data_IF_567742487063
#
_entry.id   IF_567742487063
#
_cell.length_a   1.000
_cell.length_b   1.000
_cell.length_c   1.000
_cell.angle_alpha   90.00
_cell.angle_beta   90.00
_cell.angle_gamma   90.00
#
_symmetry.space_group_name_H-M   'P 1'
#
loop_
_entity.id
_entity.type
_entity.pdbx_description
1 polymer ?
#
# COMPACT_ATOMS: atom_id res chain seq x y z
N UNK A 1 18.00 -3.67 2.46
CA UNK A 1 18.33 -2.76 2.93
C UNK A 1 17.25 -1.38 2.35
N UNK A 2 16.63 -0.91 3.45
CA UNK A 2 15.68 0.09 2.07
C UNK A 2 16.47 0.79 0.92
N UNK A 3 16.21 0.68 -0.26
CA UNK A 3 16.24 1.50 -1.50
C UNK A 3 15.41 2.56 -1.83
N UNK A 4 15.22 3.45 -1.52
CA UNK A 4 14.40 4.86 -2.22
C UNK A 4 13.81 4.89 -3.49
N UNK A 5 12.81 4.53 -3.72
CA UNK A 5 12.59 4.62 -5.47
C UNK A 5 11.71 5.93 -5.78
N UNK A 6 11.56 5.65 -7.20
CA UNK A 6 11.31 7.08 -7.45
C UNK A 6 9.76 7.73 -7.21
N UNK A 7 8.43 7.18 -7.04
CA UNK A 7 7.60 6.88 -7.15
C UNK A 7 6.80 5.85 -6.21
N UNK A 8 5.73 6.38 -5.13
CA UNK A 8 4.76 5.70 -4.57
C UNK A 8 3.40 6.10 -4.22
N UNK A 9 2.71 5.22 -4.33
CA UNK A 9 1.11 5.59 -4.84
C UNK A 9 -0.06 5.80 -3.25
N UNK A 10 -0.35 6.89 -3.16
CA UNK A 10 -1.05 7.49 -1.76
C UNK A 10 -2.24 7.72 -1.79
N UNK A 11 -3.36 7.36 -1.29
CA UNK A 11 -4.69 7.35 -1.31
C UNK A 11 -5.22 7.55 0.10
N UNK A 12 -5.97 8.90 0.01
CA UNK A 12 -6.42 8.93 1.55
C UNK A 12 -8.06 8.22 1.70
N UNK A 13 -8.74 7.51 2.65
CA UNK A 13 -9.76 7.62 3.03
C UNK A 13 -10.56 8.77 4.15
N UNK A 14 -11.39 9.62 3.27
CA UNK A 14 -12.31 10.54 4.12
C UNK A 14 -13.70 10.31 3.67
N UNK A 15 -14.52 10.67 4.88
CA UNK A 15 -16.26 11.08 4.85
C UNK A 15 -16.68 9.62 3.73
N UNK A 16 -16.03 8.25 4.37
CA UNK A 16 -16.58 7.24 3.80
C UNK A 16 -16.29 6.78 2.20
N UNK A 17 -15.44 7.53 1.57
CA UNK A 17 -15.04 7.32 0.71
C UNK A 17 -13.64 7.60 0.27
N UNK A 18 -13.08 6.48 -0.54
CA UNK A 18 -11.61 6.70 -1.48
C UNK A 18 -11.27 8.17 -1.97
N UNK A 19 -10.03 8.95 -1.90
CA UNK A 19 -9.85 10.18 -3.21
C UNK A 19 -9.81 9.02 -4.37
N UNK A 20 -9.37 9.74 -5.51
CA UNK A 20 -8.48 8.70 -6.50
C UNK A 20 -7.15 8.31 -6.43
N UNK A 21 -6.96 8.67 -5.50
CA UNK A 21 -5.03 8.23 -5.54
C UNK A 21 -3.88 9.19 -6.09
N UNK A 22 -3.10 8.87 -5.87
CA UNK A 22 -2.12 9.76 -6.94
C UNK A 22 -0.60 9.00 -6.45
N UNK A 23 0.30 9.37 -7.59
CA UNK A 23 1.57 9.02 -7.68
C UNK A 23 2.65 10.42 -6.75
N UNK A 24 3.20 10.25 -5.44
CA UNK A 24 4.06 10.99 -5.02
C UNK A 24 5.89 10.77 -5.02
N UNK A 25 6.38 11.59 -5.06
CA UNK A 25 8.06 11.55 -4.74
C UNK A 25 8.17 11.39 -3.51
N UNK A 26 7.20 12.39 -2.86
CA UNK A 26 7.92 11.98 -1.40
C UNK A 26 7.83 10.50 -0.42
N UNK A 27 9.05 10.27 0.13
CA UNK A 27 9.10 9.09 1.23
C UNK A 27 8.38 9.43 2.72
N UNK A 28 7.85 10.36 3.35
CA UNK A 28 7.36 11.10 4.63
C UNK A 28 5.79 10.60 4.50
N UNK A 29 5.51 10.20 5.32
CA UNK A 29 3.94 10.35 5.24
C UNK A 29 3.33 11.57 7.01
N UNK A 30 2.84 12.06 6.60
CA UNK A 30 2.57 12.94 7.34
C UNK A 30 0.91 12.70 8.73
N UNK A 31 0.96 12.09 9.44
CA UNK A 31 -0.25 12.01 10.22
C UNK A 31 -0.19 12.47 11.75
N UNK A 32 -1.52 12.62 12.44
CA UNK A 32 -1.39 13.22 13.73
C UNK A 32 -0.90 12.02 14.77
N UNK A 33 -0.17 12.57 15.48
CA UNK A 33 0.06 11.93 16.51
C UNK A 33 -1.05 11.18 17.47
N UNK A 34 -2.04 11.85 17.58
CA UNK A 34 -3.24 10.67 17.74
C UNK A 34 -3.60 9.67 17.29
N UNK A 35 -2.98 9.80 15.97
CA UNK A 35 -3.36 8.48 14.88
C UNK A 35 -4.12 6.96 15.43
N UNK A 36 -4.61 6.38 14.97
CA UNK A 36 -4.88 5.03 15.27
C UNK A 36 -3.48 3.99 15.24
N UNK A 37 -3.03 4.10 14.48
CA UNK A 37 -1.69 3.41 13.77
C UNK A 37 -0.56 3.48 14.84
N UNK A 38 -0.47 4.70 15.61
CA UNK A 38 0.48 4.81 16.36
C UNK A 38 -0.02 4.55 17.98
N UNK A 39 -0.97 4.38 18.02
CA UNK A 39 -1.63 3.98 19.59
C UNK A 39 -2.50 2.98 19.41
N UNK A 40 -2.59 2.24 18.36
CA UNK A 40 -3.47 0.92 19.02
C UNK A 40 -3.08 -0.09 17.80
N UNK A 41 -1.64 0.44 16.77
CA UNK A 41 -1.39 -0.48 16.01
C UNK A 41 -2.40 -0.84 14.30
N UNK A 42 -3.38 -0.12 14.04
CA UNK A 42 -4.79 -0.30 13.46
C UNK A 42 -3.66 -0.19 11.89
N UNK A 43 -3.24 -1.00 11.61
CA UNK A 43 -2.22 -1.02 10.51
C UNK A 43 -2.40 -2.79 9.80
N UNK A 44 -2.37 -2.52 7.96
CA UNK A 44 -2.11 -3.90 8.03
C UNK A 44 -0.72 -3.67 6.49
N UNK A 45 -0.29 -4.32 6.16
CA UNK A 45 0.65 -4.35 4.75
C UNK A 45 0.61 -5.24 4.17
N UNK A 46 0.97 -5.52 3.01
CA UNK A 46 1.10 -6.63 1.89
C UNK A 46 2.93 -6.55 1.13
N UNK A 47 2.59 -7.86 0.94
CA UNK A 47 4.42 -7.89 0.04
C UNK A 47 4.22 -8.68 -1.19
N UNK A 48 4.81 -7.95 -2.08
CA UNK A 48 4.94 -9.12 -3.51
C UNK A 48 5.66 -8.27 -4.12
N UNK A 49 5.93 -9.52 -5.32
CA UNK A 49 7.43 -9.30 -5.74
C UNK A 49 7.09 -9.16 -7.27
N UNK A 50 7.87 -8.22 -8.16
CA UNK A 50 7.52 -8.00 -9.57
C UNK A 50 9.05 -8.66 -10.03
N UNK A 51 8.77 -9.06 -11.49
CA UNK A 51 10.04 -9.73 -12.41
C UNK A 51 9.90 -9.28 -13.46
N UNK A 52 11.28 -9.39 -14.21
CA UNK A 52 11.68 -8.72 -15.74
C UNK A 52 11.43 -10.09 -16.07
N UNK A 53 10.78 -10.66 -17.20
CA UNK A 53 10.79 -11.79 -18.05
C UNK A 53 12.02 -11.39 -18.81
N UNK A 54 12.64 -12.80 -19.20
CA UNK A 54 13.31 -12.43 -20.31
C UNK A 54 13.02 -11.87 -21.81
N UNK A 55 11.83 -11.60 -21.94
CA UNK A 55 11.33 -10.58 -23.37
C UNK A 55 10.95 -9.04 -22.51
N UNK A 56 11.68 -8.88 -21.47
CA UNK A 56 11.52 -7.48 -20.99
C UNK A 56 9.61 -7.44 -20.38
N UNK A 57 9.19 -8.34 -20.28
CA UNK A 57 7.62 -7.74 -19.57
C UNK A 57 7.94 -7.72 -18.20
N UNK A 58 7.05 -6.74 -17.69
CA UNK A 58 6.56 -7.14 -15.61
C UNK A 58 5.67 -8.46 -15.47
N UNK A 59 6.04 -8.95 -15.09
CA UNK A 59 5.10 -9.90 -14.22
C UNK A 59 5.09 -9.78 -12.79
N UNK A 60 3.81 -9.58 -12.23
CA UNK A 60 3.62 -9.75 -10.68
C UNK A 60 2.77 -10.95 -10.83
N UNK A 61 3.40 -11.87 -9.67
CA UNK A 61 2.73 -12.68 -9.03
C UNK A 61 1.82 -12.88 -8.26
N UNK A 62 0.45 -13.36 -8.62
CA UNK A 62 -0.87 -13.77 -8.29
C UNK A 62 -1.20 -12.30 -7.28
N UNK A 63 -1.18 -10.95 -7.90
CA UNK A 63 -2.11 -9.90 -7.36
C UNK A 63 -3.43 -9.80 -6.69
N UNK A 64 -4.54 -10.64 -7.49
CA UNK A 64 -5.72 -10.97 -7.00
C UNK A 64 -5.28 -11.43 -5.53
N UNK A 65 -4.81 -12.32 -5.16
CA UNK A 65 -4.51 -13.10 -3.82
C UNK A 65 -4.27 -12.46 -3.04
N UNK A 66 -2.99 -11.62 -2.78
CA UNK A 66 -2.41 -10.12 -2.24
C UNK A 66 -3.37 -9.51 -1.96
N UNK A 67 -4.55 -9.00 -2.96
CA UNK A 67 -5.88 -7.72 -3.11
C UNK A 67 -6.62 -8.83 -1.89
N UNK A 68 -7.03 -9.86 -2.18
CA UNK A 68 -8.11 -10.83 -1.12
C UNK A 68 -7.66 -11.28 0.13
N UNK A 69 -6.47 -11.42 0.27
CA UNK A 69 -5.74 -10.84 1.64
C UNK A 69 -6.01 -9.58 2.57
N UNK A 70 -5.98 -8.95 1.54
CA UNK A 70 -5.98 -7.70 2.42
C UNK A 70 -7.87 -7.08 2.66
N UNK A 71 -8.58 -7.39 1.93
CA UNK A 71 -9.87 -7.29 1.94
C UNK A 71 -10.30 -8.35 3.21
N UNK A 72 -10.04 -9.29 3.26
CA UNK A 72 -10.23 -10.06 4.29
C UNK A 72 -9.54 -9.65 5.39
N UNK A 73 -8.95 -8.97 6.13
CA UNK A 73 -8.17 -8.52 7.54
C UNK A 73 -8.85 -7.35 7.36
N UNK A 74 -9.20 -6.31 6.47
CA UNK A 74 -10.67 -5.13 6.93
C UNK A 74 -11.37 -5.52 7.31
N UNK A 75 -12.04 -6.95 7.11
CA UNK A 75 -13.50 -7.12 7.78
C UNK A 75 -12.89 -7.34 9.06
N UNK A 76 -12.03 -7.81 9.58
CA UNK A 76 -11.71 -8.23 11.23
C UNK A 76 -11.31 -7.08 12.15
N UNK A 77 -10.99 -5.91 12.11
CA UNK A 77 -10.57 -4.62 12.38
C UNK A 77 -12.18 -4.03 12.02
#
# INVERSE_FOLDING_TARGET
GYVKTDYRYVSNYKDGKWDEGGLTTDDMVTISECAGVLQYAQTVFEGMKAYTTEDGHIVTFRPDLNAERIAAFRRKT
#
